data_IF_421744219831
#
_entry.id   IF_421744219831
#
_cell.length_a   1.000
_cell.length_b   1.000
_cell.length_c   1.000
_cell.angle_alpha   90.00
_cell.angle_beta   90.00
_cell.angle_gamma   90.00
#
_symmetry.space_group_name_H-M   'P 1'
#
loop_
_entity.id
_entity.type
_entity.pdbx_description
1 polymer ?
#
# COMPACT_ATOMS: atom_id res chain seq x y z
N UNK A 1 -3.10 6.92 -27.11
CA UNK A 1 -3.69 6.08 -26.32
C UNK A 1 -3.89 4.79 -26.43
N UNK A 2 -3.77 3.97 -25.29
CA UNK A 2 -3.80 2.43 -25.49
C UNK A 2 -4.99 1.63 -25.38
N UNK A 3 -5.35 0.60 -26.03
CA UNK A 3 -6.44 0.00 -26.06
C UNK A 3 -6.57 -1.48 -26.44
N UNK A 4 -7.45 -2.18 -25.53
CA UNK A 4 -7.20 -3.93 -24.83
C UNK A 4 -7.85 -3.87 -26.32
N UNK A 5 -7.10 -4.86 -27.18
CA UNK A 5 -7.47 -5.63 -28.64
C UNK A 5 -9.06 -6.66 -27.69
N UNK A 6 -8.78 -7.09 -26.92
CA UNK A 6 -9.97 -7.96 -26.29
C UNK A 6 -11.45 -7.65 -26.07
N UNK A 7 -11.31 -6.23 -25.00
CA UNK A 7 -12.44 -5.83 -24.85
C UNK A 7 -12.61 -3.89 -24.86
N UNK A 8 -11.85 -3.73 -26.25
CA UNK A 8 -11.84 -2.12 -26.50
C UNK A 8 -11.72 -1.44 -25.18
N UNK A 9 -10.87 -2.00 -24.18
CA UNK A 9 -11.02 -0.58 -23.05
C UNK A 9 -9.91 0.54 -23.43
N UNK A 10 -9.57 1.80 -22.85
CA UNK A 10 -8.96 2.34 -22.94
C UNK A 10 -8.35 2.34 -21.75
N UNK A 11 -7.11 2.76 -22.62
CA UNK A 11 -6.12 3.47 -21.16
C UNK A 11 -5.15 4.34 -21.69
N UNK A 12 -4.23 5.33 -20.54
CA UNK A 12 -3.56 5.87 -20.54
C UNK A 12 -1.83 5.69 -20.82
N UNK A 13 -1.83 4.31 -20.86
CA UNK A 13 -0.47 4.17 -20.54
C UNK A 13 -0.31 2.48 -21.31
N UNK A 14 0.77 2.13 -21.63
CA UNK A 14 1.05 0.89 -22.03
C UNK A 14 1.06 -0.05 -21.06
N UNK A 15 1.51 0.47 -19.56
CA UNK A 15 1.96 -0.46 -18.47
C UNK A 15 0.53 -0.47 -17.91
N UNK A 16 -0.43 0.46 -17.91
CA UNK A 16 -1.81 0.56 -17.43
C UNK A 16 -2.89 -1.19 -18.67
N UNK A 17 -2.47 -0.98 -19.98
CA UNK A 17 -3.43 -1.77 -20.60
C UNK A 17 -2.46 -3.36 -20.29
N UNK A 18 -1.65 -3.46 -20.15
CA UNK A 18 -0.87 -4.64 -19.76
C UNK A 18 -1.09 -5.22 -18.35
N UNK A 19 -1.58 -4.64 -17.34
CA UNK A 19 -2.07 -4.68 -16.42
C UNK A 19 -3.34 -5.10 -16.17
N UNK A 20 -4.35 -4.75 -16.85
CA UNK A 20 -5.60 -4.80 -17.65
C UNK A 20 -5.94 -6.09 -18.08
N UNK A 21 -4.75 -6.13 -18.86
CA UNK A 21 -4.88 -7.87 -19.67
C UNK A 21 -4.47 -8.76 -18.52
N UNK A 22 -3.43 -8.92 -18.09
CA UNK A 22 -3.23 -10.26 -17.30
C UNK A 22 -3.79 -10.21 -16.01
N UNK A 23 -4.50 -9.08 -15.58
CA UNK A 23 -5.61 -9.64 -14.10
C UNK A 23 -6.81 -8.98 -14.26
N UNK A 24 -7.44 -8.64 -15.25
CA UNK A 24 -8.48 -7.35 -15.91
C UNK A 24 -9.27 -7.92 -16.79
N UNK A 25 -8.83 -8.64 -17.86
CA UNK A 25 -9.53 -8.56 -18.92
C UNK A 25 -10.53 -9.88 -18.76
N UNK A 26 -11.81 -9.73 -18.86
CA UNK A 26 -13.01 -10.69 -18.62
C UNK A 26 -13.03 -12.13 -20.13
N UNK A 27 -12.50 -11.44 -21.52
CA UNK A 27 -12.41 -11.83 -22.25
C UNK A 27 -10.96 -12.58 -22.95
N UNK A 28 -9.99 -12.56 -21.90
CA UNK A 28 -8.61 -13.02 -22.39
C UNK A 28 -8.35 -13.84 -20.55
N UNK A 29 -9.03 -13.83 -19.97
CA UNK A 29 -8.46 -14.50 -18.50
C UNK A 29 -7.32 -14.09 -18.02
N UNK A 30 -7.10 -13.89 -16.27
CA UNK A 30 -7.46 -14.31 -15.59
C UNK A 30 -8.57 -12.85 -14.68
N UNK A 31 -9.91 -13.22 -14.84
CA UNK A 31 -10.64 -12.50 -13.70
C UNK A 31 -9.71 -12.98 -12.48
N UNK A 32 -9.72 -11.93 -11.31
CA UNK A 32 -9.08 -12.59 -10.59
C UNK A 32 -10.00 -12.24 -9.21
N UNK A 33 -10.15 -13.58 -9.83
CA UNK A 33 -11.68 -14.72 -8.82
C UNK A 33 -11.00 -15.13 -7.14
N UNK A 34 -9.66 -14.92 -6.94
CA UNK A 34 -9.07 -15.84 -5.99
C UNK A 34 -9.53 -14.68 -4.29
N UNK A 35 -10.86 -14.17 -4.74
CA UNK A 35 -11.37 -13.47 -3.15
C UNK A 35 -13.00 -13.94 -3.34
N UNK A 36 -13.39 -13.87 -2.01
CA UNK A 36 -15.09 -14.19 -1.45
C UNK A 36 -15.02 -12.84 -0.82
N UNK A 37 -16.41 -12.68 -1.13
CA UNK A 37 -16.79 -11.57 0.16
C UNK A 37 -17.62 -12.34 1.41
N UNK A 38 -17.05 -12.20 2.73
CA UNK A 38 -17.54 -12.82 4.15
C UNK A 38 -17.58 -11.78 5.09
N UNK A 39 -18.87 -11.59 5.70
CA UNK A 39 -18.58 -10.23 6.57
C UNK A 39 -18.80 -8.97 6.15
N UNK A 40 -19.38 -8.31 5.05
CA UNK A 40 -18.74 -7.45 3.99
C UNK A 40 -16.77 -6.91 3.92
N UNK A 41 -16.73 -8.14 4.35
CA UNK A 41 -15.32 -7.70 3.78
C UNK A 41 -14.76 -8.97 3.06
N UNK A 42 -13.81 -8.36 2.04
CA UNK A 42 -13.06 -9.26 0.95
C UNK A 42 -12.02 -9.89 1.21
N UNK A 43 -11.76 -11.21 1.25
CA UNK A 43 -10.83 -12.19 2.04
C UNK A 43 -10.52 -12.79 0.96
N UNK A 44 -9.34 -12.79 0.91
CA UNK A 44 -8.54 -13.80 -0.38
C UNK A 44 -8.84 -15.46 0.20
N UNK A 45 -9.14 -15.69 -0.93
CA UNK A 45 -9.17 -17.63 -0.67
C UNK A 45 -8.23 -18.75 -1.02
N UNK A 46 -6.65 -18.03 -1.29
CA UNK A 46 -5.73 -18.31 -0.87
C UNK A 46 -5.24 -18.68 0.05
N UNK A 47 -5.06 -17.65 0.77
CA UNK A 47 -4.39 -17.17 2.23
C UNK A 47 -5.14 -16.85 3.81
N UNK A 48 -6.67 -16.70 3.21
CA UNK A 48 -7.53 -15.74 4.47
C UNK A 48 -7.43 -14.79 4.73
N UNK A 49 -6.65 -13.62 3.79
CA UNK A 49 -6.82 -12.98 4.44
C UNK A 49 -7.51 -11.93 4.16
N UNK A 50 -8.38 -10.61 4.94
CA UNK A 50 -9.45 -10.35 4.68
C UNK A 50 -9.21 -8.92 4.81
N UNK A 51 -9.71 -7.71 3.67
CA UNK A 51 -9.39 -6.56 3.43
C UNK A 51 -10.90 -5.26 3.05
N UNK A 52 -10.83 -4.26 3.56
CA UNK A 52 -12.06 -3.54 3.68
C UNK A 52 -12.50 -3.34 2.08
N UNK A 53 -11.82 -3.37 1.30
CA UNK A 53 -12.00 -2.60 -0.33
C UNK A 53 -11.40 -3.59 -0.98
N UNK A 54 -12.01 -3.52 -2.42
CA UNK A 54 -12.00 -4.35 -3.22
C UNK A 54 -10.29 -4.22 -3.73
N UNK A 55 -10.19 -2.81 -3.99
CA UNK A 55 -8.86 -2.29 -4.66
C UNK A 55 -7.56 -3.47 -3.73
N UNK A 56 -7.78 -3.51 -2.32
CA UNK A 56 -6.82 -3.66 -1.46
C UNK A 56 -6.77 -5.12 -1.62
N UNK A 57 -7.67 -5.85 -2.06
CA UNK A 57 -7.71 -7.78 -2.10
C UNK A 57 -7.00 -7.95 -3.49
N UNK A 58 -6.96 -7.18 -4.32
CA UNK A 58 -7.00 -7.16 -6.06
C UNK A 58 -5.31 -6.78 -5.84
N UNK A 59 -4.85 -5.50 -5.29
CA UNK A 59 -3.25 -5.58 -4.97
C UNK A 59 -2.83 -6.90 -4.33
N UNK A 60 -3.06 -7.09 -3.61
CA UNK A 60 -2.57 -8.28 -2.43
C UNK A 60 -2.47 -9.35 -3.61
N UNK A 61 -3.86 -9.75 -3.92
CA UNK A 61 -3.58 -11.38 -4.94
C UNK A 61 -2.62 -11.15 -6.11
N UNK A 62 -2.14 -9.43 -6.84
CA UNK A 62 -1.75 -9.38 -8.14
C UNK A 62 -0.13 -9.51 -7.13
N UNK A 63 -0.05 -8.80 -6.25
CA UNK A 63 1.71 -8.42 -5.78
C UNK A 63 1.81 -9.44 -4.21
N UNK A 64 1.22 -9.97 -3.78
CA UNK A 64 1.52 -10.33 -1.81
C UNK A 64 1.24 -11.48 -2.32
N UNK A 65 0.15 -12.35 -2.65
CA UNK A 65 -0.26 -13.61 -2.09
C UNK A 65 0.57 -15.00 -2.82
N UNK A 66 1.60 -15.52 -2.18
CA UNK A 66 2.42 -16.48 -2.44
C UNK A 66 3.10 -16.21 -3.22
N UNK A 67 3.41 -14.66 -2.86
CA UNK A 67 4.69 -14.21 -3.54
C UNK A 67 5.89 -14.25 -2.64
N UNK A 68 7.26 -14.11 -2.74
CA UNK A 68 8.18 -13.68 -1.82
C UNK A 68 8.46 -12.05 -2.00
N UNK A 69 9.06 -11.71 -1.18
CA UNK A 69 9.46 -10.34 -0.97
C UNK A 69 10.96 -10.24 -1.96
N UNK A 70 10.72 -9.43 -3.18
CA UNK A 70 11.12 -9.50 -4.13
C UNK A 70 12.47 -8.08 -3.71
N UNK A 71 11.66 -6.54 -3.27
CA UNK A 71 12.54 -5.89 -3.40
C UNK A 71 13.13 -5.88 -1.90
N UNK A 72 14.24 -5.37 -2.25
CA UNK A 72 15.29 -4.99 -0.49
C UNK A 72 15.58 -3.88 -0.41
N UNK A 73 15.71 -3.63 1.00
CA UNK A 73 16.36 -2.21 0.74
C UNK A 73 17.71 -1.93 0.20
N UNK A 74 18.23 -0.99 -0.24
CA UNK A 74 18.94 -0.27 -0.97
C UNK A 74 20.10 0.21 -0.28
N UNK A 75 19.76 0.04 1.39
CA UNK A 75 21.12 0.54 2.21
C UNK A 75 21.81 -1.15 2.95
N UNK A 76 23.24 -1.79 2.25
CA UNK A 76 23.60 -2.63 2.45
C UNK A 76 23.68 -3.29 3.80
N UNK A 77 23.91 -2.73 4.90
CA UNK A 77 23.38 -2.89 6.47
C UNK A 77 21.61 -3.48 6.52
N UNK A 78 21.21 -2.69 5.65
CA UNK A 78 19.98 -3.53 6.31
C UNK A 78 19.21 -4.69 5.03
N UNK A 79 18.84 -5.30 6.23
CA UNK A 79 18.38 -7.09 5.42
C UNK A 79 17.04 -6.96 5.33
N UNK A 80 16.12 -5.83 5.37
CA UNK A 80 14.82 -5.71 4.86
C UNK A 80 14.80 -6.01 3.75
N UNK A 81 13.13 -6.54 3.50
CA UNK A 81 12.80 -6.86 2.11
C UNK A 81 11.45 -7.08 2.02
N UNK A 82 10.80 -6.49 1.13
CA UNK A 82 9.24 -6.74 0.73
C UNK A 82 8.49 -6.95 -0.44
N UNK A 83 7.70 -6.90 -0.40
CA UNK A 83 6.79 -7.36 -1.40
C UNK A 83 6.32 -6.39 -3.02
N UNK A 84 5.94 -5.24 -2.03
CA UNK A 84 5.78 -3.75 -2.71
C UNK A 84 6.31 -2.72 -2.50
N UNK A 85 6.23 -1.56 -3.56
CA UNK A 85 7.44 -0.31 -3.38
C UNK A 85 6.72 0.64 -2.34
N UNK A 86 5.42 0.53 -2.00
CA UNK A 86 5.31 1.84 -0.76
C UNK A 86 5.34 1.22 0.49
N UNK A 87 5.54 0.07 0.48
CA UNK A 87 5.72 -0.30 1.75
C UNK A 87 7.38 -0.29 2.13
N UNK A 88 7.91 -0.54 1.09
CA UNK A 88 9.98 0.28 0.99
C UNK A 88 9.50 1.70 0.81
N UNK A 89 9.45 2.78 0.53
CA UNK A 89 9.31 3.76 0.46
C UNK A 89 8.64 4.39 2.07
N UNK A 90 7.84 3.53 2.84
CA UNK A 90 7.29 3.66 4.43
C UNK A 90 8.38 3.01 5.17
N UNK A 91 9.23 2.00 4.68
CA UNK A 91 10.66 1.94 5.51
C UNK A 91 11.50 2.70 5.58
N UNK A 92 11.82 2.70 4.20
CA UNK A 92 12.89 4.04 4.51
C UNK A 92 12.92 5.00 5.30
N UNK A 93 11.72 5.80 5.23
CA UNK A 93 11.39 6.93 6.01
C UNK A 93 11.59 6.80 7.44
N UNK A 94 10.82 5.24 8.14
CA UNK A 94 10.50 5.68 9.06
C UNK A 94 11.88 5.30 9.91
N UNK A 95 11.79 4.03 9.54
CA UNK A 95 13.60 3.12 9.86
C UNK A 95 15.04 3.76 9.63
N UNK A 96 15.62 5.06 9.11
CA UNK A 96 16.32 5.41 8.69
C UNK A 96 17.20 4.82 8.06
N UNK A 97 16.57 4.19 6.98
CA UNK A 97 16.90 3.14 5.95
C UNK A 97 17.40 4.22 5.08
N UNK A 98 17.81 5.43 5.28
CA UNK A 98 17.82 6.13 3.83
C UNK A 98 18.41 7.89 4.18
N UNK A 99 18.50 8.84 3.34
CA UNK A 99 19.19 9.88 3.70
C UNK A 99 18.09 11.38 4.40
N UNK A 100 16.59 10.99 3.50
CA UNK A 100 15.66 11.03 4.25
C UNK A 100 14.73 11.35 5.46
N UNK A 101 15.12 11.26 6.83
CA UNK A 101 14.02 11.14 7.56
C UNK A 101 13.47 12.26 8.03
N UNK A 102 11.90 11.88 7.87
CA UNK A 102 11.26 13.07 7.64
C UNK A 102 10.37 12.79 9.46
N UNK A 103 11.37 13.41 10.43
CA UNK A 103 10.33 13.46 11.76
C UNK A 103 9.62 14.49 11.73
N UNK A 104 7.56 14.10 12.20
CA UNK A 104 6.33 15.29 12.17
C UNK A 104 6.94 15.37 14.23
N UNK A 105 7.25 16.86 14.35
CA UNK A 105 6.73 17.80 15.25
C UNK A 105 5.65 17.81 16.06
N UNK A 106 5.75 17.89 17.22
CA UNK A 106 4.21 18.42 17.60
C UNK A 106 4.21 20.07 17.17
N UNK A 107 2.98 20.73 17.12
CA UNK A 107 3.10 22.26 16.38
C UNK A 107 2.93 23.41 17.68
N UNK A 108 2.72 22.20 19.00
CA UNK A 108 2.32 22.83 19.93
C UNK A 108 4.10 23.71 21.03
N UNK A 109 4.26 24.44 20.93
CA UNK A 109 5.32 25.10 21.12
C UNK A 109 6.23 24.97 22.18
N UNK A 110 5.47 24.36 23.67
CA UNK A 110 5.05 24.07 25.31
C UNK A 110 6.19 22.54 24.72
N UNK A 111 5.92 21.61 23.22
CA UNK A 111 5.69 20.15 23.21
C UNK A 111 6.94 19.54 22.41
N UNK A 112 7.57 19.64 23.13
CA UNK A 112 8.87 18.69 22.37
C UNK A 112 8.48 16.94 21.43
N UNK A 113 7.52 17.09 21.43
CA UNK A 113 6.96 15.79 21.32
C UNK A 113 7.52 15.58 19.52
N UNK A 114 7.98 14.29 19.53
CA UNK A 114 8.00 14.15 17.88
C UNK A 114 8.10 12.64 17.63
N UNK A 115 7.64 12.46 16.43
CA UNK A 115 7.83 10.85 15.78
C UNK A 115 7.52 10.92 13.87
N UNK A 116 8.43 9.41 13.79
CA UNK A 116 8.69 9.19 12.41
C UNK A 116 7.39 9.05 11.63
N UNK A 117 5.92 8.87 12.54
CA UNK A 117 4.43 8.63 11.86
C UNK A 117 4.02 9.48 12.12
N UNK A 118 3.39 9.87 11.25
CA UNK A 118 1.62 11.17 11.17
C UNK A 118 0.99 10.78 12.05
N UNK A 119 0.58 9.57 11.91
CA UNK A 119 -0.60 9.34 12.60
C UNK A 119 -0.47 9.04 14.00
N UNK A 120 0.48 8.85 14.96
CA UNK A 120 0.91 8.87 15.61
C UNK A 120 1.02 10.60 16.58
N UNK A 121 1.53 11.14 15.56
CA UNK A 121 1.42 12.70 15.69
C UNK A 121 -0.13 13.40 16.24
N UNK A 122 -1.10 12.75 15.18
CA UNK A 122 -2.33 12.92 15.42
C UNK A 122 -2.95 12.55 16.60
N UNK A 123 -2.67 11.44 17.33
CA UNK A 123 -2.90 10.40 17.83
C UNK A 123 -2.50 11.07 18.98
N UNK A 124 -1.27 11.83 19.61
CA UNK A 124 -0.43 12.50 20.29
C UNK A 124 -1.30 14.01 21.06
N UNK A 125 -1.43 14.66 19.48
CA UNK A 125 -2.36 16.15 19.84
C UNK A 125 -3.91 15.58 20.55
N UNK A 126 -4.29 14.19 19.87
CA UNK A 126 -5.80 14.02 20.52
C UNK A 126 -5.97 13.90 22.11
N UNK A 127 -4.11 13.07 22.22
CA UNK A 127 -4.69 12.49 23.91
C UNK A 127 -3.94 13.54 24.89
N UNK A 128 -3.11 14.30 24.48
CA UNK A 128 -2.26 15.33 25.15
C UNK A 128 -2.46 16.79 25.16
N UNK A 129 -3.09 17.18 23.87
CA UNK A 129 -3.69 18.20 23.54
C UNK A 129 -4.80 18.27 23.19
N UNK A 130 -5.84 18.03 23.88
CA UNK A 130 -7.20 17.49 23.72
C UNK A 130 -7.92 19.13 23.65
N UNK A 131 -7.57 20.46 23.99
CA UNK A 131 -8.14 21.81 23.95
C UNK A 131 -7.58 22.66 22.56
N UNK A 132 -8.08 23.60 21.76
CA UNK A 132 -8.16 24.01 20.61
C UNK A 132 -8.38 23.49 19.67
N UNK A 133 -9.33 23.34 18.92
CA UNK A 133 -9.97 24.01 17.72
C UNK A 133 -11.78 24.89 18.44
N UNK A 134 -10.98 25.75 18.59
CA UNK A 134 -12.04 27.08 18.19
C UNK A 134 -12.00 27.29 17.22
#
# INVERSE_FOLDING_TARGET
MYQCPECSKNYKSDGSLRRHIKYFCATGRPVLSGYKIVNNLFMCERCGKNYRCKGSVRRHLVYECGKAPTIKCPIEWCFYKCKIKNRMNEHLKIYDCGDNVVNYYCPVKTCEYRTKRKFDLKRHKLTKHKEMFF
#
